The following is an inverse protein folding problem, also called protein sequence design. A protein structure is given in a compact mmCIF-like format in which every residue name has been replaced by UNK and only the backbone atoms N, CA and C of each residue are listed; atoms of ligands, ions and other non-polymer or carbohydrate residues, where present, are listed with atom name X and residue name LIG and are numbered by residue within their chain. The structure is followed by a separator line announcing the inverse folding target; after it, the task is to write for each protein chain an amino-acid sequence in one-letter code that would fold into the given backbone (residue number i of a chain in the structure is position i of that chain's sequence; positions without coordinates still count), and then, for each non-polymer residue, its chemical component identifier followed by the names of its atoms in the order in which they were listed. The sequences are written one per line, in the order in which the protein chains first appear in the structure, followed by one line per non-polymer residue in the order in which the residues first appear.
data_IF_023118299315
#
_entry.id   IF_023118299315
#
_cell.length_a   1.000
_cell.length_b   1.000
_cell.length_c   1.000
_cell.angle_alpha   90.00
_cell.angle_beta   90.00
_cell.angle_gamma   90.00
#
_symmetry.space_group_name_H-M   'P 1'
#
loop_
_entity.id
_entity.type
_entity.pdbx_description
1 polymer ?
#
# COMPACT_ATOMS: atom_id res chain seq x y z
N UNK A 1 -11.98 14.50 2.93
CA UNK A 1 -11.61 13.00 3.22
C UNK A 1 -11.81 12.87 4.57
N UNK A 2 -12.19 14.11 5.47
CA UNK A 2 -12.70 14.08 6.22
C UNK A 2 -14.24 13.70 6.38
N UNK A 3 -14.72 13.60 5.38
CA UNK A 3 -15.64 13.12 5.55
C UNK A 3 -15.84 11.16 4.85
N UNK A 4 -14.98 11.04 5.28
CA UNK A 4 -14.65 9.52 4.57
C UNK A 4 -15.79 8.45 5.68
N UNK A 5 -16.83 7.65 5.03
CA UNK A 5 -17.51 7.11 5.65
C UNK A 5 -16.88 6.07 6.84
N UNK A 6 -17.83 6.25 8.22
CA UNK A 6 -16.88 5.67 9.31
C UNK A 6 -17.66 3.96 9.43
N UNK A 7 -16.43 3.36 9.55
CA UNK A 7 -16.91 1.48 9.68
C UNK A 7 -16.53 0.78 10.57
N UNK A 8 -16.95 0.40 11.62
CA UNK A 8 -16.68 -1.01 12.57
C UNK A 8 -15.55 -1.55 12.04
N UNK A 9 -14.23 -1.99 12.35
CA UNK A 9 -13.40 -2.64 12.33
C UNK A 9 -13.90 -4.51 13.15
N UNK A 10 -13.90 -5.52 12.02
CA UNK A 10 -14.56 -6.95 12.62
C UNK A 10 -13.57 -7.21 13.34
N UNK A 11 -12.53 -6.81 13.97
CA UNK A 11 -11.73 -7.48 14.72
C UNK A 11 -12.11 -6.98 15.85
N UNK A 12 -11.22 -5.26 16.00
CA UNK A 12 -11.09 -4.74 17.10
C UNK A 12 -12.56 -4.28 18.03
N UNK A 13 -13.73 -3.94 16.85
CA UNK A 13 -14.55 -3.29 17.43
C UNK A 13 -15.04 -1.80 17.01
N UNK A 14 -13.63 -1.45 16.68
CA UNK A 14 -13.04 0.33 16.94
C UNK A 14 -14.06 1.02 15.57
N UNK A 15 -14.70 2.02 15.41
CA UNK A 15 -15.03 2.73 14.72
C UNK A 15 -14.25 3.19 13.80
N UNK A 16 -14.02 3.16 13.19
CA UNK A 16 -12.59 4.35 12.03
C UNK A 16 -13.31 4.83 10.39
N UNK A 17 -12.72 5.80 10.14
CA UNK A 17 -12.44 6.59 9.16
C UNK A 17 -12.26 5.33 7.87
N UNK A 18 -12.79 4.66 6.91
CA UNK A 18 -12.39 3.52 5.37
C UNK A 18 -10.85 4.42 5.12
N UNK A 19 -10.93 5.64 5.27
CA UNK A 19 -9.70 5.78 4.43
C UNK A 19 -8.20 4.89 5.44
N UNK A 20 -8.71 4.78 6.62
CA UNK A 20 -7.88 3.97 7.36
C UNK A 20 -7.97 2.25 7.71
N UNK A 21 -8.78 2.22 6.88
CA UNK A 21 -9.38 0.64 6.47
C UNK A 21 -8.99 -0.14 5.10
N UNK A 22 -9.32 -1.38 5.21
CA UNK A 22 -9.15 -2.38 3.81
C UNK A 22 -10.63 -2.69 4.35
N UNK A 23 -11.09 -3.05 2.72
CA UNK A 23 -12.45 -4.25 3.13
C UNK A 23 -11.87 -5.25 2.43
N UNK A 24 -12.10 -6.66 3.19
CA UNK A 24 -11.97 -8.16 2.59
C UNK A 24 -13.14 -8.70 2.17
N UNK A 25 -13.21 -9.70 1.21
CA UNK A 25 -14.42 -9.88 0.11
C UNK A 25 -14.37 -11.11 -0.36
N UNK A 26 -15.32 -12.18 -0.13
CA UNK A 26 -15.32 -13.35 -0.29
C UNK A 26 -15.31 -13.14 -1.82
N UNK A 27 -14.25 -13.74 -2.70
CA UNK A 27 -14.28 -14.29 -4.10
C UNK A 27 -14.23 -15.88 -4.07
N UNK A 28 -14.91 -15.86 -5.71
CA UNK A 28 -14.66 -17.62 -5.75
C UNK A 28 -13.70 -17.53 -6.61
N UNK A 29 -12.89 -18.73 -6.56
CA UNK A 29 -11.84 -18.92 -7.78
C UNK A 29 -12.66 -20.16 -8.31
N UNK A 30 -12.19 -20.17 -9.58
CA UNK A 30 -12.44 -21.77 -10.35
C UNK A 30 -11.46 -22.57 -9.74
N UNK A 31 -11.39 -23.91 -9.39
CA UNK A 31 -10.60 -24.92 -9.18
C UNK A 31 -9.60 -24.77 -10.47
N UNK A 32 -8.58 -24.73 -10.18
CA UNK A 32 -7.09 -24.34 -11.44
C UNK A 32 -6.44 -25.87 -11.21
N UNK A 33 -7.75 -26.80 -11.83
CA UNK A 33 -7.39 -28.23 -12.48
C UNK A 33 -6.66 -28.19 -13.39
N UNK A 34 -5.62 -27.74 -13.95
CA UNK A 34 -4.97 -28.22 -14.89
C UNK A 34 -4.59 -29.89 -14.55
N UNK A 35 -4.38 -30.58 -13.68
CA UNK A 35 -4.66 -31.95 -13.13
C UNK A 35 -5.73 -32.60 -14.10
N UNK A 36 -4.80 -33.31 -14.71
CA UNK A 36 -5.72 -34.64 -15.76
C UNK A 36 -7.02 -34.81 -15.14
N UNK A 37 -8.00 -35.58 -16.22
CA UNK A 37 -9.64 -35.16 -15.74
C UNK A 37 -9.25 -36.54 -15.36
N UNK A 38 -9.20 -36.90 -14.33
CA UNK A 38 -9.79 -38.40 -13.26
C UNK A 38 -11.05 -38.28 -13.08
N UNK A 39 -11.35 -39.45 -14.28
CA UNK A 39 -13.07 -40.00 -14.08
C UNK A 39 -14.09 -39.88 -12.72
N UNK A 40 -13.35 -39.72 -11.80
CA UNK A 40 -14.37 -39.46 -10.49
C UNK A 40 -14.82 -37.78 -10.50
N UNK A 41 -16.17 -37.86 -11.09
CA UNK A 41 -17.15 -36.87 -10.96
C UNK A 41 -17.31 -36.40 -9.95
N UNK A 42 -16.62 -36.32 -8.98
CA UNK A 42 -17.01 -35.50 -7.86
C UNK A 42 -17.10 -34.08 -8.15
N UNK A 43 -18.23 -33.32 -7.96
CA UNK A 43 -18.28 -32.12 -8.21
C UNK A 43 -16.92 -31.23 -7.43
N UNK A 44 -16.08 -30.49 -8.60
CA UNK A 44 -14.72 -29.45 -8.13
C UNK A 44 -15.44 -28.65 -6.98
N UNK A 45 -15.80 -28.94 -6.02
CA UNK A 45 -15.40 -27.67 -5.19
C UNK A 45 -15.34 -26.50 -5.49
N UNK A 46 -15.61 -25.62 -5.73
CA UNK A 46 -14.85 -23.96 -5.78
C UNK A 46 -14.55 -23.47 -4.40
N UNK A 47 -13.65 -22.73 -4.69
CA UNK A 47 -12.26 -22.43 -3.89
C UNK A 47 -13.23 -21.20 -3.60
N UNK A 48 -13.51 -20.49 -2.59
CA UNK A 48 -13.70 -19.47 -1.73
C UNK A 48 -12.55 -18.59 -1.10
N UNK A 49 -11.97 -17.29 -1.83
CA UNK A 49 -10.96 -16.62 -1.08
C UNK A 49 -11.09 -15.61 -0.28
N UNK A 50 -10.77 -14.80 0.63
CA UNK A 50 -11.28 -13.42 0.91
C UNK A 50 -9.95 -12.85 0.22
N UNK A 51 -9.77 -12.01 -0.41
CA UNK A 51 -9.25 -10.78 -1.19
C UNK A 51 -9.74 -9.26 -0.88
N UNK A 52 -8.39 -8.62 -0.36
CA UNK A 52 -8.19 -7.07 -0.65
C UNK A 52 -9.31 -6.33 -1.36
N UNK A 53 -10.27 -5.28 -1.23
CA UNK A 53 -10.24 -4.62 -1.86
C UNK A 53 -10.45 -2.93 -1.20
N UNK A 54 -10.87 -2.03 -1.90
CA UNK A 54 -11.45 -0.48 -1.78
C UNK A 54 -9.58 -0.67 -1.24
N UNK A 55 -8.43 -0.50 -1.89
CA UNK A 55 -6.92 -0.26 -1.39
C UNK A 55 -6.49 0.76 -2.54
N UNK A 56 -6.37 0.23 -3.26
CA UNK A 56 -6.49 1.24 -4.71
C UNK A 56 -7.64 2.43 -4.92
N UNK A 57 -7.02 3.40 -5.29
CA UNK A 57 -7.92 4.66 -6.06
C UNK A 57 -8.94 4.17 -6.85
N UNK A 58 -10.26 4.65 -6.70
CA UNK A 58 -11.32 4.19 -7.31
C UNK A 58 -11.34 4.74 -8.96
N UNK A 59 -10.63 5.61 -9.36
CA UNK A 59 -10.29 5.54 -10.69
C UNK A 59 -9.71 4.86 -11.01
N UNK A 60 -8.66 4.54 -10.27
CA UNK A 60 -7.86 2.91 -11.26
C UNK A 60 -8.43 1.54 -10.90
N UNK A 61 -9.27 1.69 -9.59
CA UNK A 61 -9.84 0.40 -9.58
C UNK A 61 -11.26 0.47 -8.89
N UNK A 62 -12.42 0.03 -9.99
CA UNK A 62 -13.40 0.07 -9.85
C UNK A 62 -14.01 -1.14 -8.72
N UNK A 63 -15.09 0.05 -7.64
CA UNK A 63 -15.24 -0.80 -6.65
C UNK A 63 -16.53 -2.20 -6.64
N UNK A 64 -15.93 -3.30 -6.66
CA UNK A 64 -16.98 -4.63 -6.52
C UNK A 64 -18.12 -4.52 -5.85
N UNK A 65 -19.01 -4.49 -6.68
CA UNK A 65 -20.69 -4.77 -5.79
C UNK A 65 -20.60 -5.92 -5.05
N UNK A 66 -20.12 -5.76 -3.86
CA UNK A 66 -20.33 -7.42 -2.72
C UNK A 66 -20.09 -6.91 -1.57
N UNK A 67 -20.64 -8.13 -0.48
CA UNK A 67 -20.50 -7.71 1.06
C UNK A 67 -18.98 -7.98 1.51
N UNK A 68 -18.42 -7.36 2.22
CA UNK A 68 -17.62 -7.75 2.65
C UNK A 68 -17.20 -7.08 4.17
N UNK A 69 -16.10 -7.24 5.22
CA UNK A 69 -15.63 -7.34 6.13
C UNK A 69 -14.62 -5.72 6.07
N UNK A 70 -14.69 -4.99 7.24
CA UNK A 70 -13.91 -3.83 7.40
C UNK A 70 -12.65 -5.04 8.52
N UNK A 71 -11.64 -4.22 7.74
CA UNK A 71 -10.42 -4.18 8.81
C UNK A 71 -9.43 -3.48 8.61
N UNK A 72 -8.82 -2.76 9.93
CA UNK A 72 -7.77 -1.85 10.06
C UNK A 72 -6.96 -1.71 9.54
N UNK A 73 -5.99 -1.16 8.84
CA UNK A 73 -4.69 -1.19 7.64
C UNK A 73 -3.66 -1.30 8.90
N UNK A 74 -3.45 -2.16 10.32
CA UNK A 74 -2.54 -2.94 10.58
C UNK A 74 -2.16 -4.22 10.35
N UNK A 75 -1.31 -4.43 9.92
CA UNK A 75 -0.83 -6.09 10.24
C UNK A 75 -0.97 -6.83 11.33
N UNK A 76 -0.70 -6.40 13.01
CA UNK A 76 -1.30 -6.96 14.16
C UNK A 76 -2.74 -7.34 13.72
N UNK A 77 -3.12 -6.46 13.52
CA UNK A 77 -5.02 -6.54 13.32
C UNK A 77 -5.32 -7.86 12.36
N UNK A 78 -4.67 -7.84 11.61
CA UNK A 78 -4.85 -8.54 10.32
C UNK A 78 -4.46 -10.27 11.06
N UNK A 79 -3.31 -10.05 11.56
CA UNK A 79 -2.58 -11.53 12.15
C UNK A 79 -4.00 -12.01 13.12
N UNK A 80 -4.34 -10.86 13.76
CA UNK A 80 -5.38 -11.29 14.66
C UNK A 80 -6.68 -11.64 14.24
N UNK A 81 -6.94 -11.23 13.08
CA UNK A 81 -8.10 -11.76 11.75
C UNK A 81 -7.97 -13.15 11.64
N UNK A 82 -6.16 -13.80 11.69
CA UNK A 82 -6.21 -15.13 10.80
C UNK A 82 -6.39 -15.98 11.95
N UNK A 83 -5.62 -15.66 12.68
CA UNK A 83 -5.66 -16.16 13.93
C UNK A 83 -7.25 -16.79 14.59
N UNK A 84 -8.04 -15.64 14.60
CA UNK A 84 -9.36 -16.13 15.05
C UNK A 84 -10.26 -16.05 14.36
N UNK A 85 -9.80 -16.42 12.62
CA UNK A 85 -10.69 -16.67 11.75
C UNK A 85 -12.32 -16.19 11.44
N UNK A 86 -11.73 -14.73 12.07
CA UNK A 86 -13.07 -13.68 11.72
C UNK A 86 -13.98 -13.50 10.58
N UNK A 87 -13.08 -13.68 9.52
CA UNK A 87 -13.67 -13.91 8.22
C UNK A 87 -14.69 -14.73 7.43
N UNK A 88 -14.34 -16.37 8.84
CA UNK A 88 -15.87 -16.88 8.27
C UNK A 88 -16.81 -16.64 8.96
N UNK A 89 -17.22 -15.44 9.12
CA UNK A 89 -18.87 -14.83 9.56
C UNK A 89 -19.48 -14.21 8.04
N UNK A 90 -18.39 -13.98 7.32
CA UNK A 90 -18.88 -13.70 5.66
C UNK A 90 -18.91 -15.14 5.10
N UNK A 91 -18.10 -15.97 5.19
CA UNK A 91 -18.33 -17.42 4.75
C UNK A 91 -17.55 -18.15 5.45
N UNK A 92 -18.11 -19.38 5.96
CA UNK A 92 -17.88 -20.63 6.06
C UNK A 92 -16.65 -21.13 5.64
N UNK A 93 -16.83 -21.33 4.56
CA UNK A 93 -16.01 -21.87 3.53
C UNK A 93 -14.60 -20.73 2.77
N UNK A 94 -14.49 -19.87 3.11
CA UNK A 94 -13.64 -18.88 2.52
C UNK A 94 -12.23 -18.92 3.84
N UNK A 95 -11.22 -18.95 2.97
CA UNK A 95 -10.05 -19.03 2.93
C UNK A 95 -9.29 -17.89 3.00
N UNK A 96 -8.38 -17.11 3.66
CA UNK A 96 -7.29 -16.39 3.45
C UNK A 96 -6.16 -16.63 2.23
N UNK A 97 -5.62 -15.69 1.89
CA UNK A 97 -4.38 -16.38 0.81
C UNK A 97 -3.06 -15.76 1.73
N UNK A 98 -2.24 -17.13 1.41
CA UNK A 98 -0.93 -16.74 2.04
C UNK A 98 -0.18 -15.79 0.94
N UNK A 99 0.30 -14.66 1.78
CA UNK A 99 1.13 -13.55 1.14
C UNK A 99 0.15 -12.47 1.19
N UNK A 100 -0.69 -12.93 1.58
CA UNK A 100 -1.98 -11.54 1.41
C UNK A 100 -1.25 -10.36 2.24
N UNK A 101 -0.56 -9.76 3.34
CA UNK A 101 0.15 -9.10 3.50
C UNK A 101 0.77 -8.75 2.74
N UNK A 102 1.97 -8.95 1.52
CA UNK A 102 2.73 -8.52 0.59
C UNK A 102 1.71 -7.68 -0.48
N UNK A 103 0.41 -8.41 -0.93
CA UNK A 103 -0.80 -8.11 -1.57
C UNK A 103 -0.74 -6.65 -0.92
N UNK A 104 -1.56 -7.10 0.05
CA UNK A 104 -1.87 -5.41 0.89
C UNK A 104 -1.15 -3.78 0.53
N UNK A 105 0.35 -4.34 1.24
CA UNK A 105 1.49 -3.85 0.98
C UNK A 105 1.62 -3.48 -0.39
N UNK A 106 1.69 -4.30 -1.46
CA UNK A 106 2.16 -3.64 -3.18
C UNK A 106 0.53 -2.57 -3.41
N UNK A 107 -0.24 -2.71 -3.16
CA UNK A 107 -1.89 -2.17 -3.32
C UNK A 107 -1.65 -0.79 -2.36
N UNK A 108 -0.96 -0.85 -1.45
CA UNK A 108 -0.73 0.67 -0.24
C UNK A 108 0.17 1.60 -1.27
N UNK A 109 1.39 0.84 -1.92
CA UNK A 109 2.83 1.04 -2.40
C UNK A 109 1.76 1.93 -3.95
N UNK A 110 1.16 1.08 -4.42
CA UNK A 110 0.44 1.76 -5.87
C UNK A 110 -0.20 2.59 -5.37
N UNK A 111 -1.40 2.59 -4.51
CA UNK A 111 -2.02 3.83 -4.00
C UNK A 111 -1.14 5.22 -4.01
N UNK A 112 0.24 4.87 -3.05
CA UNK A 112 0.82 6.59 -3.47
C UNK A 112 1.44 6.46 -4.49
N UNK A 113 1.88 5.70 -5.56
CA UNK A 113 1.91 6.66 -6.89
C UNK A 113 0.55 7.18 -7.71
N UNK A 114 -1.18 6.31 -7.36
CA UNK A 114 -1.60 7.06 -7.94
C UNK A 114 -2.26 8.23 -7.71
N UNK A 115 -2.13 8.70 -6.33
CA UNK A 115 -2.44 9.85 -5.80
C UNK A 115 -1.32 10.69 -6.11
N UNK A 116 -0.39 10.73 -6.24
CA UNK A 116 0.96 11.10 -7.14
C UNK A 116 0.91 11.52 -8.62
N UNK A 117 0.62 10.61 -9.19
CA UNK A 117 -0.49 10.85 -10.78
C UNK A 117 -1.28 11.63 -10.73
N UNK A 118 -2.18 11.71 -10.36
CA UNK A 118 -3.69 12.21 -9.96
C UNK A 118 -3.23 13.86 -9.93
N UNK A 119 -2.20 14.36 -8.38
CA UNK A 119 -1.77 15.51 -8.43
C UNK A 119 -1.06 16.25 -10.05
N UNK A 120 0.10 15.38 -9.75
CA UNK A 120 0.94 16.03 -11.31
C UNK A 120 0.05 16.10 -12.58
N UNK A 121 -0.82 15.16 -12.83
CA UNK A 121 -2.25 15.47 -14.44
C UNK A 121 -2.80 16.72 -13.38
N UNK A 122 -3.76 16.98 -12.61
CA UNK A 122 -4.49 18.30 -11.92
C UNK A 122 -3.35 19.72 -11.99
N UNK A 123 -1.89 19.48 -11.65
CA UNK A 123 -1.37 20.77 -11.57
C UNK A 123 -0.78 20.82 -13.14
N UNK A 124 -0.22 19.52 -13.68
CA UNK A 124 0.13 19.87 -14.97
C UNK A 124 -0.09 21.28 -16.00
N UNK A 125 1.07 21.95 -16.12
CA UNK A 125 0.55 23.11 -16.66
C UNK A 125 0.13 24.28 -15.73
N UNK A 126 0.25 24.00 -14.98
CA UNK A 126 -0.89 24.90 -13.61
C UNK A 126 0.58 25.73 -12.80
N UNK A 127 0.82 27.05 -12.75
CA UNK A 127 1.59 27.75 -11.85
C UNK A 127 1.27 27.50 -10.14
N UNK A 128 0.16 26.53 -9.92
CA UNK A 128 0.19 26.35 -8.23
C UNK A 128 1.34 25.00 -7.90
N UNK A 129 2.82 26.00 -7.66
CA UNK A 129 3.85 25.38 -8.13
C UNK A 129 4.88 25.43 -6.30
N UNK A 130 3.33 26.27 -5.50
CA UNK A 130 4.12 26.13 -3.97
C UNK A 130 3.75 24.91 -3.05
N UNK A 131 3.32 23.54 -4.02
CA UNK A 131 2.41 22.42 -3.05
C UNK A 131 3.70 21.61 -2.58
N UNK A 132 4.95 21.63 -3.06
CA UNK A 132 6.11 21.10 -2.90
C UNK A 132 7.65 21.90 -3.29
N UNK A 133 7.65 21.65 -2.25
CA UNK A 133 9.51 22.81 -2.06
C UNK A 133 10.61 21.94 -2.09
N UNK A 134 11.60 21.91 -3.05
CA UNK A 134 12.97 20.78 -2.99
C UNK A 134 13.97 21.80 -1.96
N UNK A 135 13.97 23.10 -1.88
CA UNK A 135 14.66 24.29 -1.70
C UNK A 135 14.96 23.81 -0.11
N UNK A 136 14.13 23.78 0.85
CA UNK A 136 13.52 23.32 1.95
C UNK A 136 14.09 24.85 3.25
N UNK A 137 13.95 25.88 2.46
CA UNK A 137 13.72 26.96 2.96
C UNK A 137 12.46 27.58 3.62
N UNK A 138 11.44 27.12 3.46
CA UNK A 138 10.06 27.19 3.78
C UNK A 138 9.52 26.22 5.21
N UNK A 139 9.00 26.86 6.75
CA UNK A 139 8.96 26.55 7.78
C UNK A 139 7.64 25.86 7.70
N UNK A 140 6.01 26.24 6.93
CA UNK A 140 4.99 25.64 6.76
C UNK A 140 4.79 24.52 5.44
N UNK A 141 5.11 23.16 6.23
CA UNK A 141 4.98 21.78 5.60
C UNK A 141 4.47 21.04 6.42
N UNK A 142 4.05 20.06 5.83
CA UNK A 142 2.80 19.76 6.71
C UNK A 142 3.33 17.96 6.49
N UNK A 143 4.34 17.59 5.42
CA UNK A 143 4.99 16.49 5.70
C UNK A 143 6.49 16.16 4.41
N UNK A 144 7.14 15.51 5.17
CA UNK A 144 8.00 15.18 3.85
C UNK A 144 7.91 13.56 3.42
N UNK A 145 8.45 14.08 2.29
CA UNK A 145 8.45 12.25 1.09
C UNK A 145 9.97 12.73 1.08
N UNK A 146 10.70 11.52 1.08
CA UNK A 146 12.32 11.28 1.26
C UNK A 146 12.36 10.03 0.21
N UNK A 147 12.80 10.37 -0.88
CA UNK A 147 13.11 9.30 -2.01
C UNK A 147 14.54 8.46 -1.79
N UNK A 148 14.69 7.19 -1.65
CA UNK A 148 16.47 6.83 -1.16
C UNK A 148 16.96 6.56 -2.67
N UNK A 149 18.17 6.95 -2.53
CA UNK A 149 19.03 6.56 -4.35
C UNK A 149 18.82 5.11 -4.11
N UNK A 150 18.95 5.20 -5.19
CA UNK A 150 19.16 3.43 -6.17
C UNK A 150 19.37 2.56 -5.76
N UNK A 151 19.48 1.60 -4.93
CA UNK A 151 20.03 0.10 -4.45
C UNK A 151 20.43 0.61 -2.81
N UNK A 152 19.76 1.68 -1.97
CA UNK A 152 20.00 1.83 -0.28
C UNK A 152 18.97 0.76 -0.17
N UNK A 153 18.92 -0.28 0.58
CA UNK A 153 18.10 -0.75 1.35
C UNK A 153 18.08 -0.47 2.58
N UNK A 154 17.24 0.64 2.73
CA UNK A 154 16.59 1.67 3.80
C UNK A 154 17.30 0.78 5.15
N UNK A 155 17.78 1.37 6.39
CA UNK A 155 17.59 0.99 7.27
C UNK A 155 16.78 1.59 8.19
N UNK A 156 16.14 0.52 8.90
CA UNK A 156 14.90 0.93 9.28
C UNK A 156 15.07 1.62 10.73
N UNK A 157 16.33 2.10 10.85
CA UNK A 157 16.42 2.57 12.66
C UNK A 157 15.51 4.14 12.91
N UNK A 158 14.66 4.52 12.00
CA UNK A 158 13.81 5.63 12.54
C UNK A 158 12.53 4.99 12.67
N UNK A 159 12.10 3.96 13.43
CA UNK A 159 11.23 4.81 13.80
C UNK A 159 9.94 5.39 14.70
N UNK A 160 10.52 6.46 13.30
CA UNK A 160 9.80 7.75 14.07
C UNK A 160 8.32 8.20 14.81
N UNK A 161 8.53 8.70 15.83
CA UNK A 161 7.51 9.12 16.43
C UNK A 161 6.57 10.01 15.12
N UNK A 162 5.10 9.59 15.18
CA UNK A 162 4.18 10.97 14.10
C UNK A 162 4.35 12.45 14.71
N UNK A 163 5.74 12.59 14.47
CA UNK A 163 5.70 14.31 14.91
C UNK A 163 4.80 14.96 14.19
N UNK A 164 4.74 16.72 14.64
CA UNK A 164 4.17 17.33 13.89
C UNK A 164 4.00 17.40 12.41
N UNK A 165 5.08 16.72 11.96
CA UNK A 165 5.64 17.34 10.72
C UNK A 165 6.18 15.41 10.13
N UNK A 166 5.17 14.79 9.81
CA UNK A 166 5.88 13.58 9.97
C UNK A 166 6.80 13.33 8.38
N UNK A 167 7.78 12.57 8.26
CA UNK A 167 8.47 11.88 7.44
C UNK A 167 8.35 10.70 6.64
N UNK A 168 7.88 10.46 5.53
CA UNK A 168 7.80 9.52 4.88
C UNK A 168 9.19 9.03 4.12
N UNK A 169 9.50 7.45 3.87
CA UNK A 169 10.05 6.84 2.86
C UNK A 169 9.49 5.87 2.43
N UNK A 170 8.82 5.99 1.40
CA UNK A 170 8.10 4.98 0.47
C UNK A 170 8.79 3.97 -0.40
N UNK A 171 9.09 3.04 0.47
CA UNK A 171 9.24 1.11 -0.40
C UNK A 171 8.81 0.86 -1.54
N UNK A 172 9.26 0.93 -2.36
CA UNK A 172 8.44 0.20 -3.85
C UNK A 172 9.23 -0.99 -4.09
N UNK A 173 8.50 -2.32 -4.23
CA UNK A 173 8.85 -3.44 -5.03
C UNK A 173 9.04 -3.85 -6.20
N UNK A 174 8.70 -2.92 -7.27
CA UNK A 174 8.92 -2.92 -8.70
C UNK A 174 9.57 -1.29 -8.48
N UNK A 175 10.58 -1.50 -9.60
CA UNK A 175 11.60 -0.43 -10.58
C UNK A 175 10.25 0.45 -10.81
N UNK A 176 9.65 -0.01 -11.83
CA UNK A 176 8.51 0.78 -12.67
C UNK A 176 7.59 1.23 -11.90
N UNK A 177 7.54 1.08 -10.37
CA UNK A 177 6.25 1.67 -9.53
C UNK A 177 7.35 2.49 -9.01
N UNK A 178 8.76 2.39 -8.77
CA UNK A 178 9.36 3.66 -7.87
C UNK A 178 9.37 4.60 -9.12
N UNK A 179 9.87 4.10 -10.40
CA UNK A 179 9.92 5.29 -11.31
C UNK A 179 8.47 6.28 -11.89
N UNK A 180 7.95 5.78 -11.71
CA UNK A 180 6.28 6.25 -11.93
C UNK A 180 6.22 7.08 -10.86
N UNK A 181 6.47 6.96 -9.69
CA UNK A 181 6.06 8.01 -8.66
C UNK A 181 7.36 9.23 -8.49
N UNK A 182 8.33 8.56 -8.88
CA UNK A 182 9.71 9.86 -8.88
C UNK A 182 9.07 10.86 -10.28
N UNK A 183 9.01 10.29 -11.70
CA UNK A 183 8.38 10.86 -12.40
C UNK A 183 7.13 11.89 -11.79
N UNK A 184 6.34 11.37 -11.84
CA UNK A 184 5.05 12.43 -10.80
C UNK A 184 5.34 13.32 -9.93
N UNK A 185 6.56 12.74 -8.86
CA UNK A 185 7.12 13.58 -8.26
C UNK A 185 7.80 14.77 -8.50
N UNK A 186 8.83 14.62 -10.05
CA UNK A 186 9.57 15.63 -10.50
C UNK A 186 8.88 16.58 -11.19
N UNK A 187 7.44 16.01 -11.91
CA UNK A 187 6.40 16.98 -12.46
C UNK A 187 5.81 17.75 -11.52
N UNK A 188 5.99 17.37 -10.20
CA UNK A 188 5.14 18.31 -9.10
C UNK A 188 6.30 19.40 -8.52
N UNK A 189 7.56 18.80 -8.78
CA UNK A 189 8.53 19.97 -8.22
C UNK A 189 8.73 21.20 -9.25
N UNK A 190 9.05 22.32 -8.98
CA UNK A 190 9.21 23.34 -9.96
C UNK A 190 10.88 23.38 -10.34
N UNK A 191 10.78 23.63 -11.65
CA UNK A 191 12.52 24.11 -11.77
C UNK A 191 13.63 22.56 -12.00
N UNK A 192 13.23 21.47 -11.50
CA UNK A 192 13.61 20.37 -11.57
C UNK A 192 13.49 19.76 -12.96
N UNK A 193 13.06 20.47 -14.53
CA UNK A 193 12.81 19.97 -15.69
C UNK A 193 13.80 20.76 -16.31
N UNK A 194 14.74 21.77 -16.19
CA UNK A 194 15.88 22.05 -16.94
C UNK A 194 17.19 21.62 -16.23
N UNK A 195 17.09 21.00 -15.02
CA UNK A 195 18.84 20.68 -14.61
C UNK A 195 19.22 19.32 -14.38
N UNK A 196 18.62 18.38 -15.89
CA UNK A 196 19.19 17.18 -15.73
C UNK A 196 20.12 17.36 -16.94
N UNK A 197 20.95 18.05 -16.95
CA UNK A 197 21.72 18.05 -18.26
C UNK A 197 21.92 16.87 -18.94
N UNK A 198 21.68 16.19 -19.92
CA UNK A 198 22.09 15.16 -20.86
C UNK A 198 22.46 14.53 -20.10
N UNK A 199 22.89 13.28 -19.83
CA UNK A 199 24.11 12.79 -19.69
C UNK A 199 24.49 12.10 -20.58
N UNK A 200 26.19 12.18 -20.76
CA UNK A 200 26.47 11.31 -21.75
C UNK A 200 26.79 9.99 -21.72
N UNK A 201 26.32 9.53 -23.48
CA UNK A 201 26.28 7.83 -23.19
C UNK A 201 26.87 7.55 -22.21
N UNK A 202 26.26 6.25 -21.94
CA UNK A 202 27.04 4.70 -20.58
C UNK A 202 26.79 5.66 -19.14
N UNK A 203 26.15 6.75 -18.57
CA UNK A 203 26.73 6.22 -17.49
C UNK A 203 25.12 6.06 -16.40
N UNK A 204 25.76 5.15 -15.68
CA UNK A 204 24.02 4.74 -15.19
C UNK A 204 23.54 5.89 -14.29
N UNK A 205 21.93 6.47 -14.51
CA UNK A 205 21.75 7.27 -13.54
C UNK A 205 21.46 7.09 -12.37
N UNK A 206 22.64 7.26 -11.82
CA UNK A 206 22.76 7.46 -9.98
C UNK A 206 21.42 8.67 -9.48
N UNK A 207 20.61 8.16 -9.18
CA UNK A 207 19.14 9.29 -8.79
C UNK A 207 19.95 10.05 -7.16
N UNK A 208 20.85 10.44 -6.95
CA UNK A 208 20.78 11.76 -5.47
C UNK A 208 19.61 11.02 -4.61
N UNK A 209 19.54 11.08 -3.40
CA UNK A 209 18.33 11.32 -2.48
C UNK A 209 17.87 12.36 -2.49
N UNK A 210 16.58 12.48 -2.48
CA UNK A 210 15.72 13.32 -2.88
C UNK A 210 14.59 13.82 -2.17
N UNK A 211 14.39 15.09 -1.23
CA UNK A 211 13.36 15.16 -0.06
C UNK A 211 12.72 16.17 -0.33
N UNK A 212 11.45 16.26 -0.89
CA UNK A 212 10.05 16.67 -1.27
C UNK A 212 9.59 17.26 0.12
N UNK A 213 9.33 18.40 0.24
CA UNK A 213 8.47 19.00 1.30
C UNK A 213 7.03 19.11 0.64
N UNK A 214 6.07 18.52 1.11
CA UNK A 214 4.62 19.31 1.41
C UNK A 214 3.98 19.96 1.55
N UNK A 215 3.25 21.20 1.41
CA UNK A 215 2.72 21.98 2.12
C UNK A 215 1.32 21.75 2.69
N UNK A 216 0.40 22.20 3.95
CA UNK A 216 -0.52 21.52 4.58
C UNK A 216 -1.82 21.96 3.43
N UNK A 217 -2.75 21.35 2.59
CA UNK A 217 -3.62 22.12 1.80
C UNK A 217 -4.41 20.73 1.79
N UNK A 218 -5.98 20.32 1.55
CA UNK A 218 -6.72 19.99 1.58
C UNK A 218 -6.05 19.14 -0.05
N UNK A 219 -5.36 19.72 -1.17
CA UNK A 219 -4.95 19.30 -2.17
C UNK A 219 -4.05 18.01 -1.99
N UNK A 220 -3.04 18.24 -1.56
CA UNK A 220 -1.88 17.17 -0.91
C UNK A 220 -2.32 16.14 0.58
N UNK A 221 -3.58 16.28 0.89
CA UNK A 221 -3.73 15.65 1.61
C UNK A 221 -3.89 14.22 1.25
N UNK A 222 -4.90 13.95 0.03
CA UNK A 222 -4.79 12.18 -0.31
C UNK A 222 -4.04 11.67 -0.15
N UNK A 223 -2.50 12.33 -0.55
CA UNK A 223 -1.26 11.75 -0.89
C UNK A 223 -0.60 11.16 0.41
N UNK A 224 -0.57 12.54 1.38
CA UNK A 224 -0.27 12.28 2.64
C UNK A 224 -0.69 11.10 3.28
N UNK A 225 -1.87 10.85 3.35
CA UNK A 225 -3.07 10.07 4.02
C UNK A 225 -2.60 8.44 3.24
N UNK A 226 -2.20 8.38 1.88
CA UNK A 226 -1.50 7.35 1.31
C UNK A 226 -0.19 6.85 1.97
N UNK A 227 0.42 7.84 1.89
CA UNK A 227 1.74 7.60 2.54
C UNK A 227 1.76 7.28 3.89
N UNK A 228 1.01 7.76 4.40
CA UNK A 228 0.84 7.34 6.18
C UNK A 228 0.33 6.26 5.99
N UNK A 229 -0.98 5.69 5.27
CA UNK A 229 -1.32 4.06 5.45
C UNK A 229 0.11 3.02 4.98
N UNK A 230 0.34 3.42 4.01
CA UNK A 230 1.73 2.78 3.79
C UNK A 230 3.18 2.68 4.96
N UNK A 231 2.91 3.70 5.86
CA UNK A 231 4.18 3.51 6.54
C UNK A 231 3.62 2.62 7.92
N UNK A 232 1.80 3.07 8.39
CA UNK A 232 1.49 1.98 9.44
C UNK A 232 1.87 0.49 8.78
N UNK A 233 1.45 0.10 7.62
CA UNK A 233 1.64 -1.25 7.48
C UNK A 233 3.33 -1.49 7.19
N UNK A 234 3.91 -0.80 7.14
CA UNK A 234 5.40 -1.23 6.98
C UNK A 234 5.99 -1.07 8.07
N UNK A 235 5.85 -0.12 8.61
CA UNK A 235 6.32 -0.02 10.01
C UNK A 235 6.01 -0.62 11.38
N UNK A 236 4.32 -1.67 11.20
CA UNK A 236 4.47 -2.73 12.51
C UNK A 236 5.44 -3.78 11.94
N UNK A 237 6.39 -4.29 13.16
CA UNK A 237 7.53 -5.47 13.10
C UNK A 237 6.48 -6.58 12.69
N UNK A 238 6.42 -7.38 12.45
CA UNK A 238 5.98 -8.27 10.64
C UNK A 238 6.29 -9.13 12.00
N UNK A 239 4.62 -10.13 12.35
CA UNK A 239 4.41 -10.92 13.94
C UNK A 239 5.64 -12.21 12.94
N UNK A 240 6.57 -12.10 14.49
CA UNK A 240 7.64 -13.21 13.97
C UNK A 240 7.05 -14.53 13.02
N UNK A 241 7.92 -14.50 12.00
CA UNK A 241 7.07 -15.69 11.31
C UNK A 241 7.06 -16.68 11.85
N UNK A 242 5.65 -17.23 12.78
CA UNK A 242 5.98 -18.20 12.57
C UNK A 242 6.33 -19.43 11.78
N UNK A 243 7.31 -19.98 12.18
CA UNK A 243 8.23 -20.79 11.09
C UNK A 243 7.43 -22.38 11.73
N UNK A 244 6.73 -22.35 10.34
CA UNK A 244 5.74 -23.26 10.11
C UNK A 244 6.64 -24.70 10.30
N UNK A 245 6.96 -25.03 11.44
CA UNK A 245 8.30 -25.88 11.64
C UNK A 245 6.82 -26.74 11.64
N UNK A 246 6.92 -27.65 10.40
CA UNK A 246 6.48 -28.70 9.49
C UNK A 246 6.76 -29.65 10.65
N UNK A 247 5.83 -29.86 12.02
CA UNK A 247 6.38 -31.52 12.77
C UNK A 247 5.83 -32.38 12.06
N UNK A 248 6.80 -32.71 10.93
CA UNK A 248 6.56 -34.39 10.59
C UNK A 248 6.15 -35.12 11.76
N UNK A 249 5.07 -35.05 11.83
CA UNK A 249 4.50 -36.54 12.11
C UNK A 249 4.63 -37.48 11.89
N UNK A 250 5.84 -38.52 12.53
CA UNK A 250 6.70 -39.97 12.92
C UNK A 250 5.07 -40.48 12.90
N UNK A 251 4.99 -41.30 12.21
CA UNK A 251 3.98 -42.33 12.01
C UNK A 251 4.99 -43.24 13.09
N UNK A 252 4.23 -43.87 14.27
CA UNK A 252 4.86 -45.15 14.93
C UNK A 252 4.21 -46.01 13.99
N UNK A 253 4.75 -46.85 13.10
CA UNK A 253 4.87 -48.45 12.87
C UNK A 253 5.02 -49.27 14.14
#
# INVERSE_FOLDING_TARGET
MLAAPLRKCIVTSRILPTSLMLQLKPVTLPNSTTAIPSKSKRAGSERIVMLPDQILHPKFARKKPDKGLWVTLDPRVYAQLHKKASYKIVSSEATLLAGMEELVERQLAERVVQEAELLERRFRGRRRLDLFDASGEGEDWAFSIQIAAKGEKGRDDDAGVLGTKPSFKPTFKDVAQADRFRSAMRGLTPGETSAESKPDGNATVEYAEKVYRARRSHLTAPLGIALYRLKMWTSSPAPASHSIVSRRIRSNS
#
